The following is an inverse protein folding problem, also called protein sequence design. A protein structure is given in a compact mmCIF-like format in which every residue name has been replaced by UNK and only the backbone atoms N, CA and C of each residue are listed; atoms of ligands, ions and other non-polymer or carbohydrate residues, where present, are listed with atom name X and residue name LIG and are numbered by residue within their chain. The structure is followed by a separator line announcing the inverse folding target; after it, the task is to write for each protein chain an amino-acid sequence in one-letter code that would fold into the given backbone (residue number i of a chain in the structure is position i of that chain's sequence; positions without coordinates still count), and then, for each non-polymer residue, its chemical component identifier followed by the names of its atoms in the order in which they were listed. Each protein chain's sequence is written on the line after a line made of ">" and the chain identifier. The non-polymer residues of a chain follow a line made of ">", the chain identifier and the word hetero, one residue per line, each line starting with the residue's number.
data_IF_860586263089
#
_entry.id   IF_860586263089
#
_cell.length_a   1.000
_cell.length_b   1.000
_cell.length_c   1.000
_cell.angle_alpha   90.00
_cell.angle_beta   90.00
_cell.angle_gamma   90.00
#
_symmetry.space_group_name_H-M   'P 1'
#
loop_
_entity.id
_entity.type
_entity.pdbx_description
1 polymer ?
#
# COMPACT_ATOMS: atom_id res chain seq x y z
N UNK A 1 2.87 -21.26 4.26
CA UNK A 1 3.96 -19.90 3.76
C UNK A 1 3.94 -19.75 3.10
N UNK A 2 3.82 -18.14 3.24
CA UNK A 2 4.26 -17.09 1.92
C UNK A 2 5.65 -16.89 1.59
N UNK A 3 6.22 -17.91 1.10
CA UNK A 3 7.44 -17.81 1.20
C UNK A 3 8.65 -16.84 0.19
N UNK A 4 7.78 -16.26 -0.71
CA UNK A 4 8.38 -15.04 -1.76
C UNK A 4 7.78 -13.38 -0.96
N UNK A 5 7.37 -13.65 -0.01
CA UNK A 5 6.88 -11.99 0.53
C UNK A 5 8.01 -11.85 1.11
N UNK A 6 8.90 -10.76 0.88
CA UNK A 6 9.73 -9.78 1.60
C UNK A 6 9.19 -8.50 1.80
N UNK A 7 9.56 -8.00 3.25
CA UNK A 7 9.62 -6.89 3.35
C UNK A 7 10.15 -6.11 3.78
N UNK A 8 10.48 -4.57 4.21
CA UNK A 8 11.36 -3.67 4.92
C UNK A 8 10.92 -2.78 5.09
N UNK A 9 11.10 -1.43 6.54
CA UNK A 9 10.90 -0.27 6.55
C UNK A 9 12.61 0.59 6.89
N UNK A 10 12.14 1.36 7.31
CA UNK A 10 13.47 1.97 7.82
C UNK A 10 14.32 1.25 8.78
N UNK A 11 14.26 0.84 10.10
CA UNK A 11 14.76 0.16 10.83
C UNK A 11 15.05 -1.56 11.12
N UNK A 12 13.79 -2.43 10.21
CA UNK A 12 13.97 -3.62 9.96
C UNK A 12 13.99 -4.40 8.42
N UNK A 13 14.55 -5.29 8.05
CA UNK A 13 14.54 -6.11 7.14
C UNK A 13 13.99 -7.62 7.12
N UNK A 14 13.64 -7.74 5.67
CA UNK A 14 13.65 -9.00 5.21
C UNK A 14 12.24 -9.88 6.46
N UNK A 15 11.64 -8.48 6.39
CA UNK A 15 9.79 -9.05 7.83
C UNK A 15 9.28 -10.25 6.49
N UNK A 16 8.74 -10.92 6.98
CA UNK A 16 7.90 -11.62 6.15
C UNK A 16 6.13 -10.63 6.72
N UNK A 17 5.73 -11.47 6.11
CA UNK A 17 3.64 -10.88 6.08
C UNK A 17 3.52 -11.29 7.66
N UNK A 18 3.69 -11.99 7.87
CA UNK A 18 3.38 -12.35 8.74
C UNK A 18 4.19 -11.78 10.62
N UNK A 19 5.27 -11.08 10.48
CA UNK A 19 5.94 -9.98 10.78
C UNK A 19 5.21 -8.69 10.66
N UNK A 20 5.09 -8.55 9.68
CA UNK A 20 4.31 -7.14 9.38
C UNK A 20 3.48 -7.09 10.04
N UNK A 21 2.16 -8.15 9.91
CA UNK A 21 0.70 -8.09 10.49
C UNK A 21 1.35 -7.71 12.07
N UNK A 22 2.35 -8.73 12.77
CA UNK A 22 2.71 -8.45 14.19
C UNK A 22 2.89 -6.63 14.75
N UNK A 23 3.92 -6.45 13.74
CA UNK A 23 4.09 -5.44 13.65
C UNK A 23 3.08 -4.27 13.86
N UNK A 24 2.10 -4.82 12.92
CA UNK A 24 0.63 -3.50 12.91
C UNK A 24 0.35 -3.86 14.02
N UNK A 25 -0.52 -5.24 14.74
CA UNK A 25 -0.90 -5.52 15.87
C UNK A 25 -0.13 -4.67 16.92
N UNK A 26 0.76 -4.83 17.40
CA UNK A 26 1.65 -4.08 17.92
C UNK A 26 1.29 -2.64 18.36
N UNK A 27 1.46 -2.09 16.99
CA UNK A 27 1.17 -0.63 16.69
C UNK A 27 -0.76 -0.22 17.29
N UNK A 28 -1.08 -1.30 16.98
CA UNK A 28 -2.68 -0.56 17.18
C UNK A 28 -3.02 -0.89 19.16
N UNK A 29 -2.36 -2.20 19.60
CA UNK A 29 -2.61 -2.59 20.70
C UNK A 29 -2.36 -1.65 21.65
N UNK A 30 -1.32 -0.61 21.58
CA UNK A 30 -0.60 0.19 22.36
C UNK A 30 -1.59 1.54 22.49
N UNK A 31 -3.02 1.88 21.98
CA UNK A 31 -4.08 2.96 22.06
C UNK A 31 -4.99 2.41 21.17
N UNK A 32 -5.72 1.36 21.74
CA UNK A 32 -6.32 0.69 20.79
C UNK A 32 -7.78 0.95 20.76
N UNK A 33 -8.32 2.66 21.61
CA UNK A 33 -9.20 3.21 21.40
C UNK A 33 -9.41 4.47 19.79
N UNK A 34 -8.36 4.41 19.46
CA UNK A 34 -8.18 5.19 18.55
C UNK A 34 -8.55 4.95 17.17
N UNK A 35 -8.95 5.42 16.04
CA UNK A 35 -9.07 5.23 15.07
C UNK A 35 -7.90 5.04 14.16
N UNK A 36 -7.86 4.35 13.53
CA UNK A 36 -6.81 3.43 12.26
C UNK A 36 -7.09 3.49 11.00
N UNK A 37 -6.29 3.89 10.14
CA UNK A 37 -6.45 3.78 8.51
C UNK A 37 -5.01 2.75 8.13
N UNK A 38 -5.37 2.02 7.33
CA UNK A 38 -4.86 0.99 6.86
C UNK A 38 -4.79 1.96 5.50
N UNK A 39 -3.23 1.22 5.04
CA UNK A 39 -2.91 1.90 3.29
C UNK A 39 -2.63 1.26 2.87
N UNK A 40 -2.39 1.22 1.66
CA UNK A 40 -1.65 0.36 0.48
C UNK A 40 -1.73 0.67 -0.57
N UNK A 41 -0.24 0.85 -1.32
CA UNK A 41 -0.13 1.56 -2.54
C UNK A 41 1.26 1.56 -2.96
N UNK A 42 0.95 1.50 -4.55
CA UNK A 42 1.64 1.35 -5.34
C UNK A 42 2.71 1.99 -5.94
N UNK A 43 3.99 2.71 -5.74
CA UNK A 43 5.03 2.99 -7.25
C UNK A 43 5.64 3.04 -8.09
N UNK A 44 5.38 3.73 -8.56
CA UNK A 44 7.09 2.43 -9.56
C UNK A 44 8.10 3.62 -10.51
N UNK A 45 8.79 3.00 -10.67
CA UNK A 45 9.95 4.39 -11.56
C UNK A 45 10.61 3.37 -12.23
N UNK A 46 10.53 3.90 -13.71
CA UNK A 46 11.92 3.26 -14.89
C UNK A 46 12.88 3.75 -14.61
N UNK A 47 13.62 2.80 -14.53
CA UNK A 47 15.48 3.39 -14.65
C UNK A 47 15.73 2.03 -16.07
N UNK A 48 16.99 2.32 -15.87
CA UNK A 48 17.55 1.92 -17.31
C UNK A 48 18.27 0.02 -17.36
N UNK A 49 17.01 -0.47 -18.17
CA UNK A 49 16.73 -1.62 -18.43
C UNK A 49 15.79 -2.40 -17.56
N UNK A 50 14.75 -2.02 -16.32
CA UNK A 50 14.70 -2.16 -15.63
C UNK A 50 13.00 -1.46 -15.37
N UNK A 51 12.05 -1.29 -14.61
CA UNK A 51 10.84 -1.24 -14.16
C UNK A 51 10.90 -1.59 -12.50
N UNK A 52 11.50 -0.82 -11.46
CA UNK A 52 10.73 -0.77 -10.51
C UNK A 52 10.10 -0.59 -9.60
N UNK A 53 8.95 -1.32 -9.24
CA UNK A 53 7.54 -1.41 -8.24
C UNK A 53 7.99 -1.19 -6.83
N UNK A 54 7.39 -0.49 -5.97
CA UNK A 54 7.41 -0.84 -4.48
C UNK A 54 5.89 -0.16 -3.86
N UNK A 55 5.65 -1.10 -3.26
CA UNK A 55 4.24 -1.46 -2.61
C UNK A 55 4.77 -1.06 -1.24
N UNK A 56 4.11 -0.02 -0.68
CA UNK A 56 3.97 0.28 0.53
C UNK A 56 2.76 0.21 1.36
N UNK A 57 3.07 -0.32 3.42
CA UNK A 57 1.82 -0.70 3.38
C UNK A 57 2.00 0.14 4.80
N UNK A 58 1.27 1.12 5.18
CA UNK A 58 0.87 1.61 6.59
C UNK A 58 -0.21 1.60 7.51
N UNK A 59 0.00 1.24 8.48
CA UNK A 59 -0.93 1.39 9.20
C UNK A 59 -1.14 2.98 10.19
N UNK A 60 -1.90 4.06 10.23
CA UNK A 60 -1.94 5.28 10.68
C UNK A 60 -2.89 5.20 11.83
N UNK A 61 -2.66 5.74 12.69
CA UNK A 61 -3.43 6.36 14.20
C UNK A 61 -3.37 8.02 13.70
N UNK A 62 -4.16 8.49 13.31
CA UNK A 62 -4.68 10.14 12.84
C UNK A 62 -4.27 10.83 13.86
N UNK A 63 -3.23 11.82 13.68
CA UNK A 63 -2.75 12.40 14.63
C UNK A 63 -1.85 12.07 15.56
N UNK A 64 -1.33 10.94 15.94
CA UNK A 64 -0.15 10.25 16.48
C UNK A 64 0.57 9.06 16.39
N UNK A 65 0.65 9.31 14.60
CA UNK A 65 1.72 8.64 13.91
C UNK A 65 1.16 7.10 13.21
N UNK A 66 2.36 6.52 12.39
CA UNK A 66 2.06 5.49 11.89
C UNK A 66 3.33 4.74 11.83
N UNK A 67 2.73 3.28 11.41
CA UNK A 67 3.72 2.14 11.12
C UNK A 67 3.93 1.77 9.92
N UNK A 68 5.01 1.79 9.38
CA UNK A 68 5.17 1.92 7.39
C UNK A 68 6.35 0.79 7.38
N UNK A 69 5.95 -0.33 6.47
CA UNK A 69 7.00 -1.39 5.58
C UNK A 69 6.65 -1.45 3.89
N UNK A 70 7.82 -1.20 3.22
CA UNK A 70 7.52 -1.67 1.60
C UNK A 70 7.74 -2.66 1.27
N UNK A 71 7.51 -3.46 0.24
CA UNK A 71 7.79 -4.47 -0.51
C UNK A 71 8.33 -4.06 -2.24
N UNK A 72 9.29 -4.43 -2.53
CA UNK A 72 10.02 -4.26 -4.04
C UNK A 72 9.74 -5.19 -4.63
N UNK A 73 9.14 -5.23 -6.53
CA UNK A 73 9.07 -5.80 -7.32
C UNK A 73 10.30 -5.30 -8.43
N UNK A 74 10.67 -6.07 -8.98
CA UNK A 74 11.48 -5.75 -10.38
C UNK A 74 10.74 -5.95 -11.69
N UNK A 75 10.86 -5.55 -12.79
CA UNK A 75 10.11 -6.01 -13.80
C UNK A 75 11.08 -6.00 -15.13
N UNK A 76 12.05 -6.73 -15.70
CA UNK A 76 12.84 -6.54 -16.35
C UNK A 76 12.99 -5.68 -17.72
N UNK A 77 12.42 -4.77 -18.22
CA UNK A 77 12.30 -4.15 -19.04
C UNK A 77 11.61 -2.70 -18.61
N UNK A 78 11.68 -1.71 -19.43
CA UNK A 78 11.52 -0.37 -19.20
C UNK A 78 9.73 -0.26 -19.65
N UNK A 79 8.73 0.55 -18.83
CA UNK A 79 7.68 0.77 -19.18
C UNK A 79 7.65 2.05 -19.93
N UNK A 80 6.61 1.95 -20.99
CA UNK A 80 6.58 3.32 -21.52
C UNK A 80 5.41 3.73 -21.53
N UNK A 81 3.87 2.77 -21.31
CA UNK A 81 2.82 2.95 -21.04
C UNK A 81 2.26 3.45 -20.11
N UNK A 82 1.48 4.59 -20.03
CA UNK A 82 1.18 5.02 -18.47
C UNK A 82 -0.02 4.02 -18.27
N UNK A 83 -0.56 3.45 -18.97
CA UNK A 83 -2.08 2.42 -18.73
C UNK A 83 -1.28 1.32 -18.13
N UNK A 84 -0.41 0.72 -18.51
CA UNK A 84 0.32 -0.49 -18.37
C UNK A 84 0.88 -0.33 -16.61
N UNK A 85 1.50 0.91 -16.45
CA UNK A 85 2.08 1.33 -15.43
C UNK A 85 1.12 0.80 -14.09
N UNK A 86 0.11 1.96 -14.58
CA UNK A 86 -1.03 1.95 -13.81
C UNK A 86 -1.56 0.68 -12.96
N UNK A 87 -1.79 0.21 -14.31
CA UNK A 87 -2.36 -1.17 -14.17
C UNK A 87 -2.13 -2.36 -13.72
N UNK A 88 -0.33 -2.16 -13.77
CA UNK A 88 0.03 -3.26 -12.93
C UNK A 88 0.35 -2.77 -11.29
N UNK A 89 0.46 -1.27 -11.06
CA UNK A 89 0.71 -0.76 -9.73
C UNK A 89 -0.40 -1.21 -8.79
N UNK A 90 -1.51 -0.86 -9.60
CA UNK A 90 -3.08 -0.99 -9.22
C UNK A 90 -3.15 -2.63 -8.75
N UNK A 91 -2.64 -3.81 -9.58
CA UNK A 91 -2.39 -5.04 -9.12
C UNK A 91 -1.78 -5.57 -8.23
N UNK A 92 -0.74 -4.76 -7.94
CA UNK A 92 0.58 -5.34 -7.17
C UNK A 92 0.27 -4.51 -6.04
N UNK A 93 -0.64 -3.78 -5.75
CA UNK A 93 -1.42 -3.54 -4.48
C UNK A 93 -2.74 -3.97 -4.47
N UNK A 94 -3.55 -4.47 -4.47
CA UNK A 94 -4.50 -5.51 -4.68
C UNK A 94 -4.15 -6.65 -4.27
N UNK A 95 -2.78 -7.57 -4.81
CA UNK A 95 -1.95 -8.56 -4.12
C UNK A 95 -2.33 -8.73 -3.20
N UNK A 96 -1.16 -7.78 -2.51
CA UNK A 96 -0.85 -7.03 -0.71
C UNK A 96 -2.65 -6.68 -0.18
N UNK A 97 -2.88 -6.29 -0.22
CA UNK A 97 -4.62 -6.07 -0.01
C UNK A 97 -5.61 -7.72 0.57
N UNK A 98 -5.14 -8.48 -1.04
CA UNK A 98 -6.09 -9.60 -0.53
C UNK A 98 -5.20 -10.71 0.47
N UNK A 99 -4.01 -10.45 1.03
CA UNK A 99 -3.49 -11.03 1.90
C UNK A 99 -3.66 -10.71 3.46
N UNK A 100 -4.40 -9.16 3.21
CA UNK A 100 -4.86 -8.83 4.47
C UNK A 100 -6.18 -9.04 4.83
N UNK A 101 -7.28 -9.50 3.85
CA UNK A 101 -8.48 -9.56 4.10
C UNK A 101 -9.21 -10.98 4.89
N UNK A 102 -8.26 -11.42 5.34
CA UNK A 102 -8.70 -12.87 5.83
C UNK A 102 -8.26 -12.55 7.75
N UNK A 103 -7.30 -13.10 8.11
CA UNK A 103 -6.79 -13.53 9.32
C UNK A 103 -6.29 -11.66 9.49
N UNK A 104 -5.35 -11.44 9.08
CA UNK A 104 -4.86 -10.00 9.54
C UNK A 104 -6.13 -8.84 9.77
N UNK A 105 -6.75 -8.12 8.67
CA UNK A 105 -7.64 -7.44 9.55
C UNK A 105 -9.00 -7.68 10.58
N UNK A 106 -9.07 -9.32 10.77
CA UNK A 106 -9.96 -9.24 11.70
C UNK A 106 -9.32 -9.43 13.13
N UNK A 107 -7.98 -9.72 13.21
CA UNK A 107 -7.43 -9.76 14.03
C UNK A 107 -7.07 -8.20 14.81
N UNK A 108 -6.96 -7.49 13.80
CA UNK A 108 -7.09 -5.68 13.81
C UNK A 108 -8.51 -5.76 14.50
N UNK A 109 -9.75 -5.27 13.95
CA UNK A 109 -10.62 -5.55 14.15
C UNK A 109 -11.27 -6.23 15.63
N UNK A 110 -10.46 -7.08 15.82
CA UNK A 110 -10.93 -7.81 17.28
C UNK A 110 -9.94 -6.90 18.54
N UNK A 111 -8.73 -6.57 18.15
CA UNK A 111 -8.42 -5.30 19.53
C UNK A 111 -9.11 -4.18 19.47
N UNK A 112 -9.99 -3.75 18.46
CA UNK A 112 -10.95 -2.35 18.49
C UNK A 112 -12.45 -2.56 19.35
N UNK A 113 -12.70 -3.57 18.59
CA UNK A 113 -14.15 -3.44 19.55
C UNK A 113 -14.55 -3.46 20.59
N UNK A 114 -13.79 -3.94 22.02
CA UNK A 114 -13.99 -3.35 23.16
C UNK A 114 -14.06 -1.81 23.41
N UNK A 115 -13.70 -1.21 22.18
CA UNK A 115 -13.34 0.34 22.49
C UNK A 115 -14.25 1.44 21.20
N UNK A 116 -15.05 0.54 20.66
CA UNK A 116 -15.90 0.87 19.48
C UNK A 116 -16.64 2.57 19.34
N UNK A 117 -16.92 2.29 21.18
CA UNK A 117 -18.14 3.55 21.88
C UNK A 117 -16.66 4.40 22.12
N UNK A 118 -15.61 4.22 22.41
CA UNK A 118 -14.53 5.32 22.85
C UNK A 118 -13.75 6.18 21.62
N UNK A 119 -14.57 5.52 20.28
CA UNK A 119 -14.15 6.17 19.21
C UNK A 119 -12.98 5.28 18.30
N UNK A 120 -12.56 4.00 18.80
CA UNK A 120 -12.12 3.06 17.72
C UNK A 120 -13.00 2.71 16.39
N UNK A 121 -11.43 2.30 14.84
CA UNK A 121 -12.52 2.49 14.13
C UNK A 121 -11.24 1.66 13.49
N UNK A 122 -11.34 1.03 12.15
CA UNK A 122 -10.90 0.89 11.02
C UNK A 122 -10.92 1.11 9.90
N UNK A 123 -10.74 1.58 8.59
CA UNK A 123 -10.66 2.43 7.59
C UNK A 123 -10.02 1.40 6.75
N UNK A 124 -9.83 1.14 5.35
CA UNK A 124 -8.88 0.43 4.84
C UNK A 124 -8.89 0.84 3.75
N UNK A 125 -7.80 1.53 2.81
CA UNK A 125 -7.54 2.16 1.94
C UNK A 125 -6.68 1.37 0.42
N UNK A 126 -7.26 1.24 -0.69
CA UNK A 126 -6.01 1.12 -1.57
C UNK A 126 -5.63 2.54 -2.38
N UNK A 127 -4.48 3.01 -2.58
CA UNK A 127 -3.79 4.14 -3.10
C UNK A 127 -3.49 3.98 -4.26
N UNK A 128 -3.95 4.92 -5.48
CA UNK A 128 -4.00 5.08 -6.59
C UNK A 128 -2.97 5.82 -7.41
N UNK A 129 -1.52 6.04 -7.42
CA UNK A 129 -0.44 6.90 -7.92
C UNK A 129 -0.96 7.81 -9.40
N UNK A 130 -2.42 8.50 -8.93
CA UNK A 130 -3.14 8.87 -10.28
C UNK A 130 -3.66 10.51 -9.90
N UNK A 131 -3.19 11.50 -10.96
CA UNK A 131 -3.97 12.63 -10.74
C UNK A 131 -5.38 12.27 -11.34
N UNK A 132 -6.22 12.99 -11.12
CA UNK A 132 -7.65 13.32 -11.68
C UNK A 132 -8.03 14.17 -12.50
N UNK A 133 -7.45 15.23 -12.20
CA UNK A 133 -7.68 16.26 -13.05
C UNK A 133 -6.94 16.34 -15.15
N UNK A 134 -7.87 16.00 -16.08
CA UNK A 134 -7.78 15.85 -17.62
C UNK A 134 -6.58 16.47 -18.41
N UNK A 135 -6.66 18.24 -17.80
CA UNK A 135 -6.05 18.77 -18.57
C UNK A 135 -4.47 19.37 -17.97
N UNK A 136 -4.05 18.48 -16.71
CA UNK A 136 -2.86 18.28 -16.28
C UNK A 136 -2.44 16.93 -16.25
N UNK A 137 -3.21 15.46 -16.02
CA UNK A 137 -2.63 14.14 -15.53
C UNK A 137 -3.23 13.43 -16.84
N UNK A 138 -2.35 12.84 -17.50
CA UNK A 138 -2.54 11.87 -18.77
C UNK A 138 -2.91 10.34 -18.41
N UNK A 139 -3.02 10.61 -16.48
CA UNK A 139 -3.34 8.93 -15.33
C UNK A 139 -5.02 9.25 -15.77
N UNK A 140 -5.87 10.59 -16.16
CA UNK A 140 -7.16 10.45 -15.57
C UNK A 140 -7.93 9.60 -16.73
N UNK A 141 -7.63 9.51 -17.47
CA UNK A 141 -8.26 8.77 -18.78
C UNK A 141 -8.55 7.36 -18.09
N UNK A 142 -7.46 6.92 -17.29
CA UNK A 142 -7.46 5.28 -16.45
C UNK A 142 -7.99 5.27 -15.26
N UNK A 143 -8.10 6.45 -14.59
CA UNK A 143 -8.18 6.21 -12.73
C UNK A 143 -9.41 5.87 -13.01
N UNK A 144 -10.37 5.88 -13.44
CA UNK A 144 -11.67 5.27 -12.87
C UNK A 144 -11.90 4.08 -13.22
N UNK A 145 -11.11 3.46 -14.01
CA UNK A 145 -11.10 1.99 -14.34
C UNK A 145 -10.22 0.93 -13.33
N UNK A 146 -9.21 1.62 -12.71
CA UNK A 146 -8.44 1.30 -11.33
C UNK A 146 -9.19 1.45 -10.36
N UNK A 147 -9.61 2.60 -10.37
CA UNK A 147 -10.87 2.94 -8.83
C UNK A 147 -11.82 2.11 -8.86
N UNK A 148 -12.66 1.60 -10.04
CA UNK A 148 -13.48 0.40 -9.99
C UNK A 148 -13.07 -1.14 -9.72
N UNK A 149 -12.11 -1.16 -9.95
CA UNK A 149 -11.32 -2.69 -9.70
C UNK A 149 -11.05 -2.46 -8.23
N UNK A 150 -10.89 -1.10 -7.73
CA UNK A 150 -10.30 -1.37 -6.05
C UNK A 150 -11.93 -1.50 -5.39
N UNK A 151 -13.02 -1.03 -5.95
CA UNK A 151 -13.98 -0.98 -4.80
C UNK A 151 -14.69 -2.15 -5.09
N UNK A 152 -14.66 -2.99 -6.43
CA UNK A 152 -15.23 -4.58 -6.36
C UNK A 152 -14.30 -5.50 -5.81
N UNK A 153 -13.12 -4.75 -4.79
CA UNK A 153 -12.62 -6.03 -3.83
C UNK A 153 -13.92 -5.92 -2.39
N UNK A 154 -14.58 -4.83 -2.08
CA UNK A 154 -15.70 -5.00 -1.62
C UNK A 154 -15.11 -4.10 -0.38
N UNK A 155 -14.20 -4.87 0.66
CA UNK A 155 -13.38 -4.00 1.70
C UNK A 155 -12.63 -3.04 2.23
N UNK A 156 -11.95 -2.38 0.49
CA UNK A 156 -11.29 -0.97 0.34
C UNK A 156 -12.15 -0.17 -0.29
N UNK A 157 -11.60 1.00 -0.05
CA UNK A 157 -12.01 2.27 -0.83
C UNK A 157 -10.51 2.90 -1.58
N UNK A 158 -10.94 3.17 -2.97
CA UNK A 158 -10.08 4.02 -3.83
C UNK A 158 -10.03 5.35 -3.08
N UNK A 159 -8.40 5.32 -2.99
CA UNK A 159 -7.68 6.97 -2.46
C UNK A 159 -6.90 7.23 -4.05
N UNK A 160 -7.33 8.20 -4.54
CA UNK A 160 -6.14 9.03 -5.60
C UNK A 160 -5.30 10.30 -5.09
N UNK A 161 -4.51 10.99 -6.13
CA UNK A 161 -4.12 12.11 -5.12
C UNK A 161 -5.11 13.24 -5.44
N UNK A 162 -5.21 13.90 -4.16
CA UNK A 162 -3.68 14.56 -3.52
C UNK A 162 -3.88 13.62 -1.85
N UNK A 163 -4.74 12.59 -1.65
CA UNK A 163 -4.95 11.50 -0.76
C UNK A 163 -4.38 10.34 -0.52
N UNK A 164 -4.03 10.10 -1.96
CA UNK A 164 -3.05 8.76 -1.95
C UNK A 164 -1.72 8.74 -1.37
N UNK A 165 -1.38 9.03 -0.20
CA UNK A 165 0.18 8.98 0.64
C UNK A 165 0.65 7.61 0.52
N UNK A 166 0.41 6.64 0.59
CA UNK A 166 1.20 5.03 0.78
C UNK A 166 1.91 5.27 -0.56
N UNK A 167 1.05 5.23 -2.28
CA UNK A 167 1.47 5.44 -3.23
C UNK A 167 2.48 6.78 -3.49
N UNK A 168 1.71 7.61 -3.09
CA UNK A 168 2.58 9.05 -3.67
C UNK A 168 3.70 9.69 -3.22
N UNK A 169 3.62 9.26 -2.12
CA UNK A 169 4.74 9.41 -0.59
C UNK A 169 5.45 8.42 -0.58
N UNK A 170 5.25 7.75 0.21
CA UNK A 170 6.13 6.60 0.76
C UNK A 170 6.29 5.53 0.18
N UNK A 171 5.91 5.04 -0.91
CA UNK A 171 6.37 3.59 -1.91
C UNK A 171 7.42 4.66 -3.30
N UNK A 172 7.07 5.76 -3.07
CA UNK A 172 7.86 6.76 -4.57
C UNK A 172 9.49 7.19 -3.71
N UNK A 173 9.46 7.53 -2.33
CA UNK A 173 10.40 7.61 -1.97
C UNK A 173 11.79 6.20 -2.01
N UNK A 174 11.36 5.21 -2.28
CA UNK A 174 12.01 4.39 -1.93
C UNK A 174 12.38 3.40 -3.62
N UNK A 175 11.34 4.15 -5.06
CA UNK A 175 11.34 3.86 -6.04
C UNK A 175 12.40 4.51 -7.02
N UNK A 176 13.13 5.33 -6.12
CA UNK A 176 13.84 6.59 -6.70
C UNK A 176 15.59 5.96 -6.83
N UNK A 177 16.00 4.71 -5.97
CA UNK A 177 16.94 4.04 -6.12
C UNK A 177 16.85 2.86 -7.20
N UNK A 178 17.65 2.74 -8.31
CA UNK A 178 17.59 1.54 -8.69
C UNK A 178 17.69 0.29 -8.14
N UNK A 179 17.41 -0.91 -8.57
CA UNK A 179 17.84 -2.39 -7.94
C UNK A 179 18.71 -2.40 -8.29
N UNK A 180 19.52 -2.88 -6.69
CA UNK A 180 20.67 -3.80 -7.09
C UNK A 180 20.25 -5.46 -7.98
N UNK A 181 20.31 -5.12 -9.14
CA UNK A 181 20.24 -6.49 -10.01
C UNK A 181 21.62 -7.20 -9.79
N UNK A 182 21.96 -8.22 -9.14
CA UNK A 182 22.87 -8.64 -8.50
C UNK A 182 22.73 -9.58 -10.00
N UNK A 183 24.11 -9.23 -10.85
CA UNK A 183 24.05 -10.00 -12.13
C UNK A 183 24.60 -11.17 -11.74
#
# INVERSE_FOLDING_TARGET
>A
MHDDLTFHNVTERRLSLDDVIERMLRFISQDPASPYQLMIGTDSQVHRGHTKFVTGIIIRRPGKGAWACYRQVVLPRELTSVKEKLTIETSLSQEIACYFEGDAVNRMEELLLPYVYQGASLEAFIDIDAGTEPIVNKTSLYVQEMVDRVEAMGRYAARVKPDSYAASAYANRHTKRPASLVM
#
